data_IF_283494380064
#
_entry.id   IF_283494380064
#
_cell.length_a   1.000
_cell.length_b   1.000
_cell.length_c   1.000
_cell.angle_alpha   90.00
_cell.angle_beta   90.00
_cell.angle_gamma   90.00
#
_symmetry.space_group_name_H-M   'P 1'
#
loop_
_entity.id
_entity.type
_entity.pdbx_description
1 polymer ?
#
# COMPACT_ATOMS: atom_id res chain seq x y z
N UNK A 1 -19.01 -27.33 -9.61
CA UNK A 1 -19.35 -26.24 -8.48
C UNK A 1 -20.66 -25.62 -9.00
N UNK A 2 -21.38 -25.13 -8.14
CA UNK A 2 -22.81 -24.96 -8.31
C UNK A 2 -22.50 -23.19 -8.38
N UNK A 3 -24.21 -22.43 -9.10
CA UNK A 3 -23.85 -20.97 -8.89
C UNK A 3 -23.76 -20.06 -7.12
N UNK A 4 -24.10 -20.76 -6.49
CA UNK A 4 -24.25 -20.50 -5.40
C UNK A 4 -23.04 -20.57 -4.61
N UNK A 5 -22.29 -21.77 -4.79
CA UNK A 5 -20.40 -21.84 -4.52
C UNK A 5 -20.07 -20.85 -5.39
N UNK A 6 -20.12 -20.93 -6.27
CA UNK A 6 -18.92 -19.62 -7.10
C UNK A 6 -19.63 -18.20 -6.44
N UNK A 7 -20.62 -17.59 -6.15
CA UNK A 7 -21.40 -16.68 -5.68
C UNK A 7 -21.01 -16.45 -3.74
N UNK A 8 -20.49 -17.43 -3.59
CA UNK A 8 -19.79 -17.77 -2.06
C UNK A 8 -18.62 -17.43 -1.84
N UNK A 9 -18.07 -18.03 -3.15
CA UNK A 9 -16.28 -18.11 -3.17
C UNK A 9 -16.06 -16.91 -3.82
N UNK A 10 -16.68 -15.95 -4.17
CA UNK A 10 -16.28 -15.02 -5.48
C UNK A 10 -16.59 -13.63 -4.36
N UNK A 11 -17.74 -13.95 -3.37
CA UNK A 11 -17.85 -12.71 -2.64
C UNK A 11 -17.45 -12.86 -1.40
N UNK A 12 -16.70 -13.59 -0.51
CA UNK A 12 -15.63 -14.22 0.59
C UNK A 12 -14.34 -13.58 -0.18
N UNK A 13 -13.87 -13.39 -1.29
CA UNK A 13 -12.48 -13.49 -1.40
C UNK A 13 -12.74 -11.86 -2.31
N UNK A 14 -13.56 -11.19 -3.28
CA UNK A 14 -13.37 -10.00 -3.70
C UNK A 14 -14.56 -9.08 -3.43
N UNK A 15 -15.34 -9.51 -2.22
CA UNK A 15 -16.45 -8.62 -1.81
C UNK A 15 -17.38 -8.00 -3.15
N UNK A 16 -17.97 -7.03 -3.17
CA UNK A 16 -18.29 -6.29 -4.08
C UNK A 16 -17.65 -6.27 -5.34
N UNK A 17 -18.23 -6.40 -6.27
CA UNK A 17 -17.62 -6.34 -7.92
C UNK A 17 -17.36 -7.89 -8.19
N UNK A 18 -16.78 -8.86 -6.88
CA UNK A 18 -16.49 -10.28 -7.71
C UNK A 18 -17.07 -10.85 -8.74
N UNK A 19 -18.29 -10.37 -9.72
CA UNK A 19 -18.35 -11.06 -11.10
C UNK A 19 -17.52 -10.83 -12.32
N UNK A 20 -17.20 -9.27 -11.85
CA UNK A 20 -16.19 -8.95 -12.98
C UNK A 20 -14.60 -8.97 -12.93
N UNK A 21 -14.07 -9.02 -11.56
CA UNK A 21 -13.24 -10.28 -11.34
C UNK A 21 -13.12 -11.09 -12.45
N UNK A 22 -14.22 -12.15 -11.96
CA UNK A 22 -14.05 -13.55 -12.50
C UNK A 22 -14.15 -13.73 -14.01
N UNK A 23 -14.66 -12.40 -14.29
CA UNK A 23 -15.64 -12.03 -15.80
C UNK A 23 -13.66 -11.80 -16.72
N UNK A 24 -13.37 -10.92 -16.23
CA UNK A 24 -12.03 -10.48 -16.57
C UNK A 24 -10.98 -11.68 -16.26
N UNK A 25 -10.77 -12.69 -15.26
CA UNK A 25 -9.59 -13.57 -14.98
C UNK A 25 -10.13 -14.88 -16.10
N UNK A 26 -11.58 -15.15 -16.31
CA UNK A 26 -11.61 -16.04 -17.60
C UNK A 26 -11.78 -15.16 -18.76
N UNK A 27 -11.74 -13.91 -18.99
CA UNK A 27 -11.79 -13.71 -20.18
C UNK A 27 -13.64 -13.97 -20.88
N UNK A 28 -14.20 -13.95 -19.89
CA UNK A 28 -16.01 -14.02 -20.56
C UNK A 28 -16.79 -12.56 -19.93
N UNK A 29 -17.99 -12.89 -20.35
CA UNK A 29 -18.80 -11.10 -20.50
C UNK A 29 -19.01 -11.82 -18.88
N UNK A 30 -19.26 -10.78 -18.07
CA UNK A 30 -19.56 -10.44 -16.99
C UNK A 30 -21.11 -10.98 -16.27
N UNK A 31 -22.07 -10.84 -17.86
CA UNK A 31 -23.44 -11.15 -17.67
C UNK A 31 -23.26 -13.26 -17.49
N UNK A 32 -22.54 -13.63 -18.08
CA UNK A 32 -21.70 -15.04 -18.11
C UNK A 32 -21.80 -15.35 -17.04
N UNK A 33 -20.85 -14.69 -16.15
CA UNK A 33 -20.59 -15.06 -14.76
C UNK A 33 -22.15 -14.83 -14.28
N UNK A 34 -23.05 -13.93 -14.22
CA UNK A 34 -24.25 -13.44 -13.67
C UNK A 34 -25.26 -14.79 -13.95
N UNK A 35 -25.27 -15.58 -15.33
CA UNK A 35 -26.11 -16.50 -15.57
C UNK A 35 -25.78 -17.41 -14.49
N UNK A 36 -24.53 -17.91 -14.61
CA UNK A 36 -24.17 -19.35 -14.07
C UNK A 36 -24.24 -18.74 -12.28
N UNK A 37 -24.38 -17.63 -11.54
CA UNK A 37 -24.26 -17.79 -10.31
C UNK A 37 -26.12 -17.39 -9.83
N UNK A 38 -26.90 -17.68 -10.83
CA UNK A 38 -28.41 -17.43 -10.96
C UNK A 38 -28.61 -18.62 -10.64
N UNK A 39 -27.92 -19.90 -11.32
CA UNK A 39 -28.49 -20.93 -11.96
C UNK A 39 -29.05 -20.94 -13.03
N UNK A 40 -29.01 -19.99 -13.80
CA UNK A 40 -29.94 -20.05 -14.95
C UNK A 40 -28.86 -20.90 -16.52
N UNK A 41 -27.88 -20.99 -16.04
CA UNK A 41 -26.76 -22.04 -16.57
C UNK A 41 -25.78 -22.80 -15.87
N UNK A 42 -25.19 -23.88 -16.10
CA UNK A 42 -24.25 -24.60 -14.91
C UNK A 42 -23.24 -24.11 -15.49
N UNK A 43 -21.92 -23.68 -14.40
CA UNK A 43 -20.88 -23.20 -14.49
C UNK A 43 -20.04 -24.87 -15.46
N UNK A 44 -19.30 -24.34 -16.00
CA UNK A 44 -18.43 -25.23 -17.36
C UNK A 44 -17.23 -25.73 -16.44
N UNK A 45 -16.93 -26.89 -16.11
CA UNK A 45 -15.82 -27.50 -15.57
C UNK A 45 -14.43 -26.78 -15.04
N UNK A 46 -14.30 -26.26 -17.01
CA UNK A 46 -12.91 -25.77 -17.21
C UNK A 46 -13.03 -24.42 -16.38
N UNK A 47 -13.79 -23.61 -16.83
CA UNK A 47 -14.55 -22.38 -15.49
C UNK A 47 -14.30 -22.84 -14.44
N UNK A 48 -14.83 -23.29 -13.69
CA UNK A 48 -14.72 -23.93 -12.12
C UNK A 48 -13.44 -24.20 -11.65
N UNK A 49 -13.01 -24.50 -12.51
CA UNK A 49 -10.91 -25.44 -12.37
C UNK A 49 -10.39 -23.83 -12.65
N UNK A 50 -10.29 -22.58 -13.56
CA UNK A 50 -9.81 -21.55 -13.15
C UNK A 50 -10.31 -20.49 -12.19
N UNK A 51 -11.23 -20.48 -11.81
CA UNK A 51 -12.20 -20.10 -11.04
C UNK A 51 -11.23 -20.46 -9.65
N UNK A 52 -11.19 -21.43 -9.36
CA UNK A 52 -10.35 -22.18 -8.04
C UNK A 52 -9.16 -21.56 -7.74
N UNK A 53 -8.42 -21.56 -9.23
CA UNK A 53 -7.20 -21.03 -9.44
C UNK A 53 -6.98 -19.60 -9.20
N UNK A 54 -8.26 -18.75 -9.59
CA UNK A 54 -8.30 -17.54 -9.11
C UNK A 54 -8.44 -16.82 -8.03
N UNK A 55 -8.76 -17.89 -6.64
CA UNK A 55 -9.12 -18.21 -5.62
C UNK A 55 -7.94 -18.08 -4.81
N UNK A 56 -7.33 -19.06 -5.64
CA UNK A 56 -6.18 -19.75 -4.47
C UNK A 56 -4.83 -18.44 -4.70
N UNK A 57 -5.13 -18.27 -5.95
CA UNK A 57 -3.77 -16.50 -6.14
C UNK A 57 -4.09 -15.49 -5.27
N UNK A 58 -5.18 -15.28 -5.12
CA UNK A 58 -5.47 -14.01 -4.58
C UNK A 58 -5.54 -14.21 -3.42
N UNK A 59 -5.83 -15.43 -2.55
CA UNK A 59 -5.96 -15.58 -0.80
C UNK A 59 -4.24 -15.81 -1.03
N UNK A 60 -3.51 -15.88 -1.68
CA UNK A 60 -1.64 -15.95 -1.12
C UNK A 60 -1.18 -14.42 -1.31
N UNK A 61 -1.90 -13.76 -2.67
CA UNK A 61 -0.89 -12.88 -2.52
C UNK A 61 -1.57 -11.68 -1.24
N UNK A 62 -3.08 -11.86 -0.81
CA UNK A 62 -3.15 -11.62 0.60
C UNK A 62 -2.28 -11.84 1.90
N UNK A 63 -2.34 -13.10 1.85
CA UNK A 63 -1.34 -13.92 3.11
C UNK A 63 0.05 -12.74 2.92
N UNK A 64 0.63 -13.03 1.89
CA UNK A 64 2.24 -12.70 1.10
C UNK A 64 1.80 -10.53 1.77
N UNK A 65 0.69 -10.02 1.31
CA UNK A 65 0.57 -8.77 1.37
C UNK A 65 0.33 -8.32 3.39
N UNK A 66 -0.29 -9.28 4.19
CA UNK A 66 -0.58 -9.47 5.59
C UNK A 66 0.83 -9.63 6.31
N UNK A 67 1.62 -10.80 5.52
CA UNK A 67 2.85 -11.24 6.16
C UNK A 67 3.86 -9.73 6.29
N UNK A 68 3.77 -9.16 4.95
CA UNK A 68 4.86 -7.95 4.53
C UNK A 68 4.55 -7.08 5.41
N UNK A 69 3.32 -6.50 5.52
CA UNK A 69 2.60 -5.75 6.46
C UNK A 69 2.96 -5.87 8.40
N UNK A 70 2.64 -7.20 8.66
CA UNK A 70 3.36 -7.53 9.68
C UNK A 70 4.54 -7.64 10.36
N UNK A 71 5.56 -7.65 8.96
CA UNK A 71 6.92 -7.52 9.06
C UNK A 71 7.53 -5.57 8.82
N UNK A 72 6.80 -5.04 8.24
CA UNK A 72 7.20 -3.61 8.19
C UNK A 72 6.65 -2.51 9.00
N UNK A 73 5.18 -3.12 9.55
CA UNK A 73 4.87 -2.55 10.89
C UNK A 73 5.46 -1.91 12.22
N UNK A 74 6.47 -2.77 12.64
CA UNK A 74 7.09 -2.43 13.85
C UNK A 74 7.81 -1.48 13.40
N UNK A 75 8.57 -1.56 12.24
CA UNK A 75 9.60 -0.67 11.76
C UNK A 75 9.19 0.68 11.51
N UNK A 76 8.45 0.87 10.84
CA UNK A 76 6.84 2.16 10.66
C UNK A 76 6.71 2.87 11.79
N UNK A 77 6.74 1.90 12.64
CA UNK A 77 6.14 2.73 14.64
C UNK A 77 7.29 2.76 15.41
N UNK A 78 8.26 2.37 14.57
CA UNK A 78 9.55 2.73 15.61
C UNK A 78 10.35 3.92 14.40
N UNK A 79 10.24 3.99 13.29
CA UNK A 79 10.70 5.35 12.53
C UNK A 79 9.67 6.39 12.93
N UNK A 80 8.29 6.37 13.76
CA UNK A 80 7.31 7.24 13.73
C UNK A 80 7.71 7.46 15.11
N UNK A 81 8.32 6.68 15.86
CA UNK A 81 7.98 7.00 17.32
C UNK A 81 9.76 8.02 17.48
N UNK A 82 10.60 7.42 16.36
CA UNK A 82 12.13 8.19 16.29
C UNK A 82 11.39 9.62 16.22
N UNK A 83 11.02 9.68 14.80
CA UNK A 83 10.45 10.71 14.18
C UNK A 83 9.14 11.76 15.20
N UNK A 84 8.38 11.32 15.76
CA UNK A 84 7.59 11.67 17.11
C UNK A 84 8.74 12.33 18.69
N UNK A 85 9.72 11.68 18.56
CA UNK A 85 10.74 12.16 19.99
C UNK A 85 11.61 13.05 19.84
N UNK A 86 12.18 13.71 18.11
CA UNK A 86 12.48 14.81 17.71
C UNK A 86 11.76 15.93 18.49
N UNK A 87 11.96 16.53 19.24
CA UNK A 87 11.81 17.98 19.61
C UNK A 87 11.73 19.06 18.77
N UNK A 88 10.91 19.83 18.50
CA UNK A 88 11.37 20.72 17.32
C UNK A 88 12.80 21.77 17.68
N UNK A 89 13.15 21.62 19.15
CA UNK A 89 14.38 22.35 18.93
C UNK A 89 15.86 21.78 18.64
N UNK A 90 15.26 20.17 19.26
CA UNK A 90 16.36 19.17 18.72
C UNK A 90 16.71 19.13 17.17
N UNK A 91 15.59 19.23 16.14
CA UNK A 91 16.29 19.85 14.88
C UNK A 91 16.78 20.86 14.57
N UNK A 92 16.22 22.06 15.38
CA UNK A 92 16.78 23.31 15.18
C UNK A 92 18.10 23.01 15.73
N UNK A 93 18.73 22.40 16.59
CA UNK A 93 19.76 22.24 17.13
C UNK A 93 20.49 21.98 16.37
N UNK A 94 20.26 20.37 15.81
CA UNK A 94 21.14 20.16 14.84
C UNK A 94 21.23 20.67 13.07
N UNK A 95 20.38 21.46 12.76
CA UNK A 95 20.48 22.11 11.77
C UNK A 95 21.61 23.41 11.67
N UNK A 96 21.34 23.62 12.89
CA UNK A 96 22.51 25.12 13.34
C UNK A 96 23.59 24.51 13.73
N UNK A 97 23.88 23.27 14.27
CA UNK A 97 24.83 22.59 14.28
C UNK A 97 26.05 22.58 13.07
N UNK A 98 25.12 22.19 12.15
CA UNK A 98 25.28 21.51 10.92
C UNK A 98 25.90 22.84 9.86
N UNK A 99 25.39 23.47 10.14
CA UNK A 99 25.65 25.39 9.42
C UNK A 99 26.97 25.86 10.55
N UNK A 100 26.72 25.18 11.35
CA UNK A 100 28.22 25.75 12.22
C UNK A 100 29.79 25.36 11.71
N UNK A 101 29.23 23.78 11.67
CA UNK A 101 30.05 22.96 11.09
C UNK A 101 30.99 23.20 9.36
N UNK A 102 30.06 23.98 8.80
CA UNK A 102 30.06 24.68 7.35
C UNK A 102 31.07 25.59 7.34
N UNK A 103 30.79 26.46 8.32
CA UNK A 103 31.21 27.38 8.79
C UNK A 103 32.38 27.39 9.36
N UNK A 104 32.76 26.11 10.17
CA UNK A 104 34.52 25.54 10.71
C UNK A 104 35.15 25.18 9.72
N UNK A 105 34.70 23.92 8.47
CA UNK A 105 35.50 23.62 7.48
C UNK A 105 35.46 24.22 6.17
N UNK A 106 36.02 25.64 6.37
CA UNK A 106 36.35 26.89 5.40
C UNK A 106 35.11 26.35 4.51
N UNK A 107 33.74 26.21 4.24
CA UNK A 107 33.18 25.87 3.25
C UNK A 107 32.00 27.16 3.31
N UNK A 108 32.70 28.12 4.25
CA UNK A 108 31.99 29.78 3.93
C UNK A 108 31.22 29.66 4.25
N UNK A 109 30.42 31.28 4.44
CA UNK A 109 29.14 31.49 5.08
C UNK A 109 27.69 31.64 3.99
N UNK A 110 27.99 31.21 2.47
CA UNK A 110 27.18 30.88 1.52
C UNK A 110 26.80 29.75 1.87
N UNK A 111 28.11 28.27 1.88
CA UNK A 111 26.92 27.10 1.97
C UNK A 111 25.98 27.18 3.01
N UNK A 112 27.01 27.56 4.63
CA UNK A 112 26.27 27.49 6.05
C UNK A 112 24.60 28.63 5.78
N UNK A 113 24.42 29.44 4.91
CA UNK A 113 23.83 30.16 4.87
C UNK A 113 22.42 29.57 3.85
N UNK A 114 22.80 28.41 2.88
CA UNK A 114 21.88 27.58 2.03
C UNK A 114 21.24 26.90 2.83
N UNK A 115 21.87 26.28 3.56
CA UNK A 115 21.80 24.68 4.39
C UNK A 115 20.84 24.97 5.66
N UNK A 116 21.14 26.95 6.04
CA UNK A 116 19.36 26.91 6.69
C UNK A 116 18.18 27.58 5.97
N UNK A 117 18.29 27.89 4.58
CA UNK A 117 17.78 28.44 3.64
C UNK A 117 16.82 27.27 3.57
N UNK A 118 17.39 25.87 2.93
CA UNK A 118 16.51 24.77 2.67
C UNK A 118 15.88 23.90 3.61
N UNK A 119 16.51 23.74 4.97
CA UNK A 119 15.97 23.53 6.01
C UNK A 119 14.58 24.30 6.45
N UNK A 120 14.97 25.24 6.70
CA UNK A 120 13.52 26.55 6.73
C UNK A 120 12.56 25.80 5.99
N UNK A 121 12.83 25.98 4.71
CA UNK A 121 11.66 25.64 3.17
C UNK A 121 10.77 24.16 3.56
N UNK A 122 11.71 23.47 3.88
CA UNK A 122 11.35 21.89 4.41
C UNK A 122 9.83 21.88 5.42
N UNK A 123 10.43 22.46 6.63
CA UNK A 123 10.06 22.70 7.89
C UNK A 123 8.21 23.45 7.65
N UNK A 124 9.19 24.26 6.52
CA UNK A 124 7.38 25.09 6.54
C UNK A 124 6.73 24.39 5.39
N UNK A 125 6.80 23.49 4.18
CA UNK A 125 6.02 22.52 3.69
C UNK A 125 5.22 22.05 4.67
N UNK A 126 6.18 20.80 5.30
CA UNK A 126 5.23 20.18 6.52
C UNK A 126 4.18 20.52 7.07
N UNK A 127 4.43 22.00 7.59
CA UNK A 127 3.53 22.75 8.95
C UNK A 127 2.10 23.05 7.97
N UNK A 128 2.22 23.04 6.61
CA UNK A 128 0.81 23.59 5.58
C UNK A 128 -0.15 22.60 5.19
N UNK A 129 0.65 21.35 5.32
CA UNK A 129 -0.25 20.21 4.91
C UNK A 129 -1.22 19.36 6.14
#
# INVERSE_FOLDING_TARGET
MTGEELHALGTRVWGHGYQARIAAGLKVDVRTVRRWTKGESPVPAGAAAEVRALVAEEDERRRLESEAYAFAAPRVDAILAEALAYRPADVLAGIVARATEHMRDGAGPVAATETLRGAIKALRAEGDA
#
